data_IF_999824274880
#
_entry.id   IF_999824274880
#
_cell.length_a   1.000
_cell.length_b   1.000
_cell.length_c   1.000
_cell.angle_alpha   90.00
_cell.angle_beta   90.00
_cell.angle_gamma   90.00
#
_symmetry.space_group_name_H-M   'P 1'
#
loop_
_entity.id
_entity.type
_entity.pdbx_description
1 polymer ?
#
# COMPACT_ATOMS: atom_id res chain seq x y z
N UNK A 1 31.87 11.79 43.64
CA UNK A 1 30.59 11.55 43.14
C UNK A 1 29.47 12.63 42.68
N UNK A 2 29.97 13.77 42.59
CA UNK A 2 29.16 14.93 41.42
C UNK A 2 29.22 14.38 40.11
N UNK A 3 30.26 13.90 39.72
CA UNK A 3 30.62 13.97 38.25
C UNK A 3 30.21 12.70 37.61
N UNK A 4 29.78 11.40 38.12
CA UNK A 4 29.08 10.58 37.77
C UNK A 4 27.70 10.84 37.78
N UNK A 5 26.93 11.56 38.12
CA UNK A 5 25.24 12.07 37.72
C UNK A 5 25.37 13.09 36.97
N UNK A 6 26.78 13.58 36.28
CA UNK A 6 26.50 14.85 35.29
C UNK A 6 26.44 13.60 33.97
N UNK A 7 27.06 12.42 34.02
CA UNK A 7 27.55 11.70 33.03
C UNK A 7 25.63 10.71 32.52
N UNK A 8 24.91 11.03 33.12
CA UNK A 8 23.57 10.95 33.37
C UNK A 8 22.52 11.26 32.58
N UNK A 9 22.88 12.43 32.09
CA UNK A 9 22.29 13.63 31.31
C UNK A 9 22.91 13.29 29.49
N UNK A 10 23.53 12.86 29.50
CA UNK A 10 24.45 13.01 28.01
C UNK A 10 23.14 12.40 27.20
N UNK A 11 22.28 13.18 26.41
CA UNK A 11 21.26 12.73 25.37
C UNK A 11 22.07 11.67 24.56
N UNK A 12 21.49 10.60 24.44
CA UNK A 12 21.95 9.75 23.12
C UNK A 12 21.09 10.19 22.22
N UNK A 13 21.61 10.13 20.99
CA UNK A 13 21.30 10.73 19.87
C UNK A 13 20.09 10.26 19.21
N UNK A 14 18.86 10.96 19.44
CA UNK A 14 17.58 9.97 19.23
C UNK A 14 17.34 9.98 17.24
N UNK A 15 18.07 9.19 16.76
CA UNK A 15 18.34 9.32 15.15
C UNK A 15 16.68 9.01 14.76
N UNK A 16 15.47 9.06 15.08
CA UNK A 16 14.28 8.24 15.09
C UNK A 16 13.53 9.71 14.79
N UNK A 17 14.06 10.61 14.70
CA UNK A 17 13.43 12.09 14.44
C UNK A 17 12.90 12.20 13.02
N UNK A 18 11.70 11.82 12.61
CA UNK A 18 10.74 12.08 11.46
C UNK A 18 11.17 13.45 11.55
N UNK A 19 11.34 14.30 10.87
CA UNK A 19 11.24 15.48 10.80
C UNK A 19 10.04 16.19 10.07
N UNK A 20 9.17 17.31 10.83
CA UNK A 20 7.83 17.48 10.40
C UNK A 20 7.44 17.25 8.96
N UNK A 21 8.35 18.25 8.02
CA UNK A 21 8.10 17.86 6.95
C UNK A 21 8.20 16.66 6.40
N UNK A 22 9.47 15.72 6.81
CA UNK A 22 9.24 14.48 6.21
C UNK A 22 8.31 13.16 7.39
N UNK A 23 7.28 13.75 8.01
CA UNK A 23 5.82 13.15 8.72
C UNK A 23 4.66 13.31 7.26
N UNK A 24 4.85 14.85 7.57
CA UNK A 24 3.56 15.28 5.99
C UNK A 24 4.00 14.49 5.34
N UNK A 25 4.94 13.96 4.34
CA UNK A 25 5.45 13.68 3.15
C UNK A 25 5.23 11.87 3.02
N UNK A 26 5.53 11.26 4.34
CA UNK A 26 4.65 10.14 4.62
C UNK A 26 3.35 9.75 4.31
N UNK A 27 2.89 10.66 5.69
CA UNK A 27 1.16 10.63 5.59
C UNK A 27 0.73 10.93 4.24
N UNK A 28 1.01 12.07 3.16
CA UNK A 28 0.60 12.26 1.70
C UNK A 28 0.67 11.03 1.19
N UNK A 29 1.66 10.76 1.40
CA UNK A 29 1.74 9.16 0.24
C UNK A 29 1.23 7.94 0.26
N UNK A 30 1.09 7.84 1.63
CA UNK A 30 0.24 6.79 1.89
C UNK A 30 -1.17 6.84 1.93
N UNK A 31 -1.72 8.15 1.87
CA UNK A 31 -3.19 8.83 1.50
C UNK A 31 -3.42 8.87 0.07
N UNK A 32 -2.25 9.15 -1.06
CA UNK A 32 -2.38 9.00 -2.34
C UNK A 32 -2.20 7.52 -2.68
N UNK A 33 -1.74 6.71 -1.69
CA UNK A 33 -1.68 5.26 -2.57
C UNK A 33 -3.04 4.22 -2.03
N UNK A 34 -3.95 4.84 -1.08
CA UNK A 34 -5.08 4.03 -0.89
C UNK A 34 -5.84 4.63 -1.80
N UNK A 35 -6.18 6.26 -1.94
CA UNK A 35 -6.80 7.11 -3.16
C UNK A 35 -6.48 6.32 -4.38
N UNK A 36 -5.27 6.32 -4.87
CA UNK A 36 -5.00 6.18 -6.15
C UNK A 36 -5.41 4.07 -6.40
N UNK A 37 -5.65 3.07 -5.20
CA UNK A 37 -6.07 1.74 -5.60
C UNK A 37 -7.58 1.70 -5.65
N UNK A 38 -8.23 3.03 -4.79
CA UNK A 38 -9.47 2.59 -4.61
C UNK A 38 -10.10 3.40 -6.24
N UNK A 39 -9.24 4.43 -6.64
CA UNK A 39 -9.70 4.91 -8.59
C UNK A 39 -9.50 3.21 -9.37
N UNK A 40 -8.55 2.69 -8.92
CA UNK A 40 -8.23 1.59 -10.02
C UNK A 40 -8.94 0.59 -9.80
N UNK A 41 -9.36 0.25 -8.33
CA UNK A 41 -10.41 -0.77 -8.46
C UNK A 41 -12.03 -0.50 -8.93
N UNK A 42 -12.29 0.63 -8.68
CA UNK A 42 -13.72 1.48 -9.60
C UNK A 42 -13.71 1.19 -10.82
N UNK A 43 -12.56 1.88 -11.66
CA UNK A 43 -12.17 1.60 -12.95
C UNK A 43 -12.41 0.31 -13.39
N UNK A 44 -11.05 0.03 -13.35
CA UNK A 44 -11.16 -1.22 -13.54
C UNK A 44 -11.63 -2.84 -13.10
N UNK A 45 -12.96 -2.21 -12.11
CA UNK A 45 -13.80 -3.69 -12.05
C UNK A 45 -13.72 -4.34 -12.55
N UNK A 46 -14.65 -4.01 -13.53
CA UNK A 46 -15.38 -5.28 -14.87
C UNK A 46 -14.47 -6.15 -15.35
N UNK A 47 -13.02 -5.58 -15.57
CA UNK A 47 -11.72 -6.26 -16.04
C UNK A 47 -11.01 -6.98 -15.41
N UNK A 48 -11.24 -6.30 -13.68
CA UNK A 48 -10.49 -7.60 -12.49
C UNK A 48 -11.32 -8.65 -12.27
N UNK A 49 -13.28 -8.42 -12.56
CA UNK A 49 -14.02 -9.62 -12.10
C UNK A 49 -13.56 -10.29 -13.79
N UNK A 50 -13.67 -10.31 -14.61
CA UNK A 50 -13.08 -10.60 -15.93
C UNK A 50 -12.20 -11.58 -15.89
N UNK A 51 -11.05 -11.10 -14.83
CA UNK A 51 -9.91 -11.93 -14.69
C UNK A 51 -9.68 -13.07 -14.05
N UNK A 52 -10.91 -12.68 -13.33
CA UNK A 52 -11.27 -13.56 -11.98
C UNK A 52 -12.29 -14.67 -12.20
N UNK A 53 -13.24 -14.30 -13.16
CA UNK A 53 -14.04 -15.01 -13.64
C UNK A 53 -14.17 -15.90 -15.34
N UNK A 54 -13.02 -15.63 -15.87
CA UNK A 54 -12.67 -15.95 -16.83
C UNK A 54 -12.03 -17.99 -17.28
N UNK A 55 -12.61 -18.17 -16.06
CA UNK A 55 -12.35 -19.89 -15.94
C UNK A 55 -13.31 -20.65 -16.47
N UNK A 56 -14.08 -20.82 -16.84
CA UNK A 56 -14.34 -21.89 -18.15
C UNK A 56 -15.92 -21.38 -18.66
N UNK A 57 -15.46 -21.45 -20.18
CA UNK A 57 -15.86 -21.71 -21.18
C UNK A 57 -15.20 -22.73 -21.77
N UNK A 58 -15.47 -24.10 -21.96
CA UNK A 58 -15.54 -25.05 -22.21
C UNK A 58 -16.08 -25.15 -23.42
N UNK A 59 -15.47 -24.49 -24.82
CA UNK A 59 -15.68 -24.43 -26.00
C UNK A 59 -16.61 -26.03 -26.56
N UNK A 60 -17.56 -26.53 -26.14
CA UNK A 60 -18.55 -27.72 -26.72
C UNK A 60 -18.46 -27.53 -28.51
N UNK A 61 -18.09 -28.00 -28.97
CA UNK A 61 -17.72 -28.01 -30.36
C UNK A 61 -19.01 -28.92 -30.71
N UNK A 62 -19.61 -28.48 -32.33
CA UNK A 62 -20.00 -29.43 -32.97
C UNK A 62 -21.65 -30.52 -32.55
N UNK A 63 -22.32 -29.66 -33.53
CA UNK A 63 -23.93 -30.28 -33.92
C UNK A 63 -24.81 -30.30 -34.72
N UNK A 64 -24.22 -30.00 -35.89
CA UNK A 64 -25.13 -29.45 -37.04
C UNK A 64 -25.91 -30.37 -37.23
N UNK A 65 -27.78 -30.59 -37.01
CA UNK A 65 -27.92 -31.80 -37.68
C UNK A 65 -29.47 -31.03 -38.37
N UNK A 66 -29.71 -31.02 -39.73
CA UNK A 66 -30.67 -30.71 -40.48
C UNK A 66 -32.29 -30.90 -40.04
#
# INVERSE_FOLDING_TARGET
MKLFLLLLFIPFGASAYIDPGSGSAIMSAIIGFFVAIGIALKTYWYKIKSLFTGGSNSKSNNGDTE
#
